data_IF_685332665381
#
_entry.id   IF_685332665381
#
_cell.length_a   1.000
_cell.length_b   1.000
_cell.length_c   1.000
_cell.angle_alpha   90.00
_cell.angle_beta   90.00
_cell.angle_gamma   90.00
#
_symmetry.space_group_name_H-M   'P 1'
#
loop_
_entity.id
_entity.type
_entity.pdbx_description
1 polymer ?
#
# COMPACT_ATOMS: atom_id res chain seq x y z
N UNK A 1 -10.00 8.19 -16.66
CA UNK A 1 -8.43 7.97 -16.89
C UNK A 1 -7.52 6.70 -16.57
N UNK A 2 -6.94 6.56 -17.57
CA UNK A 2 -5.91 5.13 -17.16
C UNK A 2 -4.98 5.30 -16.45
N UNK A 3 -4.77 4.04 -16.09
CA UNK A 3 -3.41 3.70 -14.84
C UNK A 3 -2.28 4.52 -15.22
N UNK A 4 -1.92 4.20 -16.42
CA UNK A 4 -0.44 5.11 -17.32
C UNK A 4 -0.58 6.62 -16.78
N UNK A 5 -1.70 6.67 -17.53
CA UNK A 5 -2.14 8.67 -17.35
C UNK A 5 -1.75 9.28 -16.00
N UNK A 6 -2.31 8.39 -14.95
CA UNK A 6 -2.77 8.70 -13.56
C UNK A 6 -1.12 8.90 -13.39
N UNK A 7 -0.21 8.08 -13.15
CA UNK A 7 0.91 7.52 -12.97
C UNK A 7 1.82 9.01 -13.40
N UNK A 8 1.49 8.91 -14.74
CA UNK A 8 2.40 9.82 -14.82
C UNK A 8 1.83 11.13 -13.97
N UNK A 9 0.91 11.78 -14.30
CA UNK A 9 0.30 12.80 -13.43
C UNK A 9 0.80 13.01 -11.93
N UNK A 10 0.30 11.43 -11.41
CA UNK A 10 1.03 11.67 -10.29
C UNK A 10 2.37 12.17 -9.76
N UNK A 11 3.39 11.56 -10.76
CA UNK A 11 4.93 12.04 -10.65
C UNK A 11 5.39 12.98 -10.77
N UNK A 12 4.71 14.29 -11.95
CA UNK A 12 4.55 15.18 -12.19
C UNK A 12 4.41 16.06 -10.88
N UNK A 13 3.23 16.05 -10.43
CA UNK A 13 3.16 16.34 -8.97
C UNK A 13 3.86 16.06 -8.01
N UNK A 14 4.13 14.87 -7.33
CA UNK A 14 5.37 14.42 -6.69
C UNK A 14 6.79 15.04 -6.74
N UNK A 15 7.15 15.58 -7.72
CA UNK A 15 8.09 16.72 -7.89
C UNK A 15 7.82 17.92 -7.46
N UNK A 16 6.99 18.22 -7.01
CA UNK A 16 6.24 19.57 -7.26
C UNK A 16 5.81 19.98 -5.39
N UNK A 17 6.32 19.02 -4.59
CA UNK A 17 6.37 18.84 -3.48
C UNK A 17 7.66 19.62 -2.24
N UNK A 18 7.17 20.40 -1.76
CA UNK A 18 8.05 21.10 -0.50
C UNK A 18 9.44 20.39 -0.30
N UNK A 19 9.29 19.34 0.26
CA UNK A 19 10.33 18.96 0.67
C UNK A 19 10.91 17.30 -0.02
N UNK A 20 10.83 17.25 -1.34
CA UNK A 20 10.28 16.43 -2.62
C UNK A 20 12.17 15.56 -2.10
N UNK A 21 12.66 16.15 -2.25
CA UNK A 21 14.49 16.37 -1.65
C UNK A 21 14.58 15.14 -0.96
N UNK A 22 14.23 15.09 0.40
CA UNK A 22 13.81 14.31 1.43
C UNK A 22 13.21 12.91 1.27
N UNK A 23 12.65 13.14 0.20
CA UNK A 23 11.33 12.19 0.08
C UNK A 23 11.86 11.11 -0.69
N UNK A 24 11.86 9.58 -0.28
CA UNK A 24 12.27 8.32 -1.36
C UNK A 24 11.25 8.09 -2.39
N UNK A 25 11.39 7.77 -3.48
CA UNK A 25 10.74 7.84 -4.63
C UNK A 25 9.04 7.35 -4.60
N UNK A 26 7.92 7.79 -5.07
CA UNK A 26 7.06 7.02 -4.98
C UNK A 26 6.56 5.80 -5.60
N UNK A 27 5.92 5.22 -4.43
CA UNK A 27 5.54 3.68 -5.01
C UNK A 27 4.26 3.57 -5.83
N UNK A 28 4.40 3.11 -6.89
CA UNK A 28 3.68 2.94 -7.98
C UNK A 28 3.00 1.38 -8.44
N UNK A 29 1.86 1.18 -8.67
CA UNK A 29 1.95 0.00 -9.45
C UNK A 29 1.86 0.55 -10.74
N UNK A 30 2.60 -0.55 -10.79
CA UNK A 30 3.24 -1.02 -12.73
C UNK A 30 1.80 -0.88 -13.78
N UNK A 31 1.91 -0.19 -14.56
CA UNK A 31 1.04 0.11 -16.07
C UNK A 31 1.35 -1.69 -16.94
N UNK A 32 2.51 -2.72 -16.56
CA UNK A 32 2.81 -3.31 -17.70
C UNK A 32 1.74 -4.74 -18.05
N UNK A 33 1.16 -4.70 -19.08
CA UNK A 33 -0.01 -5.75 -19.69
C UNK A 33 -0.34 -7.08 -18.79
N UNK A 34 1.09 -7.79 -18.68
CA UNK A 34 1.44 -8.79 -18.19
C UNK A 34 0.86 -8.92 -16.91
N UNK A 35 1.18 -8.02 -16.26
CA UNK A 35 1.15 -7.60 -14.62
C UNK A 35 -0.78 -7.03 -14.60
N UNK A 36 -1.19 -6.30 -15.24
CA UNK A 36 -2.44 -6.32 -15.59
C UNK A 36 -3.34 -7.18 -16.09
N UNK A 37 -3.07 -8.20 -17.02
CA UNK A 37 -4.00 -8.94 -17.51
C UNK A 37 -3.92 -9.90 -16.20
N UNK A 38 -2.59 -10.10 -15.44
CA UNK A 38 -2.87 -11.27 -14.11
C UNK A 38 -3.84 -10.75 -13.51
N UNK A 39 -4.23 -9.33 -13.02
CA UNK A 39 -4.83 -9.21 -12.02
C UNK A 39 -6.09 -9.06 -12.71
N UNK A 40 -6.38 -8.60 -13.49
CA UNK A 40 -7.66 -8.17 -14.32
C UNK A 40 -8.67 -9.60 -14.37
N UNK A 41 -7.80 -11.07 -14.80
CA UNK A 41 -8.44 -12.12 -14.88
C UNK A 41 -8.01 -12.79 -13.49
N UNK A 42 -7.63 -12.23 -12.52
CA UNK A 42 -7.82 -12.86 -11.21
C UNK A 42 -8.89 -13.06 -10.47
N UNK A 43 -9.28 -14.11 -9.86
CA UNK A 43 -10.00 -14.05 -8.42
C UNK A 43 -9.40 -14.03 -7.26
N UNK A 44 -10.01 -13.03 -5.79
CA UNK A 44 -9.95 -12.75 -5.44
C UNK A 44 -8.68 -11.46 -5.00
N UNK A 45 -8.87 -10.23 -5.70
CA UNK A 45 -7.64 -9.47 -6.49
C UNK A 45 -7.29 -8.84 -4.81
N UNK A 46 -6.52 -8.26 -4.16
CA UNK A 46 -5.72 -8.05 -2.94
C UNK A 46 -5.26 -6.42 -2.96
N UNK A 47 -6.16 -5.62 -2.68
CA UNK A 47 -5.12 -4.39 -2.33
C UNK A 47 -4.72 -4.29 -1.32
N UNK A 48 -3.37 -4.38 -0.98
CA UNK A 48 -2.20 -4.52 0.10
C UNK A 48 -1.97 -2.89 0.39
N UNK A 49 -1.77 -2.37 1.75
CA UNK A 49 -1.83 -1.11 1.78
C UNK A 49 -0.81 -0.76 3.12
N UNK A 50 0.52 -1.00 2.81
CA UNK A 50 1.40 -1.06 3.92
C UNK A 50 1.70 0.78 4.42
N UNK A 51 3.01 0.88 4.90
CA UNK A 51 2.85 1.94 5.80
C UNK A 51 3.69 3.44 4.51
N UNK A 52 4.75 2.74 4.26
CA UNK A 52 5.79 3.62 3.65
C UNK A 52 6.73 3.12 3.06
N UNK A 53 7.30 3.45 2.03
CA UNK A 53 8.42 3.11 0.99
C UNK A 53 10.05 3.68 1.91
N UNK A 54 10.23 3.76 3.02
CA UNK A 54 11.78 4.35 2.95
C UNK A 54 12.83 3.77 2.65
N UNK A 55 13.51 4.38 2.11
CA UNK A 55 15.13 3.99 1.04
C UNK A 55 14.80 3.44 -0.37
N UNK A 56 13.04 3.63 -0.68
CA UNK A 56 12.69 3.50 -1.94
C UNK A 56 13.66 4.09 -2.88
N UNK A 57 14.48 3.34 -3.99
CA UNK A 57 14.82 3.96 -4.76
C UNK A 57 15.86 5.43 -4.99
N UNK A 58 16.08 5.34 -3.57
CA UNK A 58 16.62 6.70 -3.25
C UNK A 58 18.14 7.61 -3.57
N UNK A 59 19.02 5.97 -3.87
CA UNK A 59 19.97 6.55 -4.52
C UNK A 59 20.06 7.29 -6.05
N UNK A 60 19.16 7.75 -6.74
CA UNK A 60 18.53 8.23 -7.90
C UNK A 60 17.77 9.46 -8.03
N UNK A 61 19.39 10.18 -8.63
CA UNK A 61 18.88 11.53 -8.72
C UNK A 61 17.35 11.94 -9.54
N UNK A 62 16.39 12.44 -8.71
CA UNK A 62 15.23 12.85 -8.54
C UNK A 62 14.60 13.18 -10.09
N UNK A 63 15.27 14.00 -10.78
CA UNK A 63 15.19 14.68 -12.41
C UNK A 63 15.48 12.88 -13.15
N UNK A 64 15.96 12.01 -12.98
CA UNK A 64 16.16 10.68 -13.99
C UNK A 64 14.88 9.87 -13.23
N UNK A 65 14.33 10.35 -12.35
CA UNK A 65 13.02 9.27 -11.69
C UNK A 65 12.33 9.27 -12.74
N UNK A 66 11.94 7.92 -13.53
CA UNK A 66 10.92 8.04 -14.57
C UNK A 66 9.86 7.25 -14.09
N UNK A 67 8.90 7.33 -14.77
CA UNK A 67 7.46 6.49 -14.38
C UNK A 67 7.90 4.56 -14.46
N UNK A 68 8.74 4.73 -15.73
CA UNK A 68 9.25 3.28 -16.15
C UNK A 68 9.79 2.52 -15.19
N UNK A 69 11.00 3.66 -14.47
CA UNK A 69 11.99 2.77 -13.63
C UNK A 69 11.24 2.71 -12.31
N UNK A 70 10.53 3.27 -12.22
CA UNK A 70 9.85 3.20 -10.44
C UNK A 70 8.58 2.11 -10.97
N UNK A 71 8.06 1.89 -12.11
CA UNK A 71 7.07 0.63 -12.29
C UNK A 71 7.92 -0.70 -12.77
N UNK A 72 9.21 -0.80 -13.27
CA UNK A 72 9.88 -1.45 -13.68
C UNK A 72 10.76 -1.93 -12.25
N UNK A 73 10.98 -1.36 -10.84
CA UNK A 73 11.31 -1.26 -9.92
C UNK A 73 10.35 -2.38 -8.56
N UNK A 74 9.10 -1.92 -9.21
CA UNK A 74 7.80 -2.43 -8.54
C UNK A 74 7.68 -3.93 -8.79
N UNK A 75 7.92 -4.04 -10.52
CA UNK A 75 7.47 -5.36 -10.93
C UNK A 75 8.88 -6.53 -10.34
N UNK A 76 9.92 -5.90 -10.49
CA UNK A 76 10.86 -7.17 -9.67
C UNK A 76 10.66 -7.30 -8.59
N UNK A 77 10.22 -6.25 -7.38
CA UNK A 77 10.05 -6.77 -6.16
C UNK A 77 8.53 -7.81 -5.84
N UNK A 78 7.60 -7.17 -6.87
CA UNK A 78 6.17 -8.02 -6.53
C UNK A 78 6.21 -9.10 -7.24
N UNK A 79 7.01 -9.51 -8.43
CA UNK A 79 7.63 -10.82 -8.86
C UNK A 79 8.62 -12.20 -8.14
N UNK A 80 9.18 -11.18 -7.20
CA UNK A 80 9.97 -12.01 -6.14
C UNK A 80 9.21 -12.54 -4.75
N UNK A 81 9.48 -14.03 -5.19
CA UNK A 81 8.83 -14.81 -4.00
C UNK A 81 10.37 -14.75 -2.71
N UNK A 82 10.23 -14.15 -2.01
CA UNK A 82 10.80 -13.72 -1.01
C UNK A 82 10.48 -13.72 0.18
N UNK A 83 11.18 -14.22 0.99
CA UNK A 83 10.89 -14.82 2.26
C UNK A 83 10.77 -13.86 3.59
N UNK A 84 10.73 -12.21 3.14
CA UNK A 84 10.50 -11.00 3.82
C UNK A 84 9.18 -11.34 4.89
N UNK A 85 9.08 -10.43 5.49
CA UNK A 85 7.09 -10.74 6.32
C UNK A 85 6.36 -10.39 5.55
N UNK A 86 6.45 -9.43 4.86
CA UNK A 86 5.72 -8.45 3.76
C UNK A 86 5.01 -9.98 2.90
N UNK A 87 5.66 -10.60 2.33
CA UNK A 87 5.43 -11.55 1.66
C UNK A 87 4.63 -13.14 2.16
N UNK A 88 5.45 -13.28 3.47
CA UNK A 88 5.09 -14.29 4.13
C UNK A 88 3.72 -13.98 4.75
N UNK A 89 3.46 -13.05 4.92
CA UNK A 89 1.80 -12.00 5.26
C UNK A 89 1.03 -12.11 4.22
N UNK A 90 1.16 -11.62 3.11
CA UNK A 90 0.19 -11.53 2.24
C UNK A 90 0.38 -13.23 1.12
N UNK A 91 1.29 -14.17 1.60
CA UNK A 91 1.14 -15.66 1.16
C UNK A 91 -0.21 -16.17 1.89
N UNK A 92 -0.81 -15.80 2.84
CA UNK A 92 -1.84 -16.35 3.56
C UNK A 92 -3.60 -15.69 2.87
N UNK A 93 -3.24 -14.99 1.93
CA UNK A 93 -4.67 -14.59 1.26
C UNK A 93 -4.43 -14.51 -0.09
N UNK A 94 -3.27 -14.59 -0.90
CA UNK A 94 -2.16 -15.18 -2.12
C UNK A 94 -1.61 -16.16 -2.25
N UNK A 95 -1.88 -16.88 -3.03
CA UNK A 95 -0.75 -18.00 -3.56
C UNK A 95 0.42 -17.78 -4.42
N UNK A 96 0.01 -16.54 -4.82
CA UNK A 96 1.08 -15.61 -5.85
C UNK A 96 0.73 -14.35 -5.90
N UNK A 97 1.90 -13.41 -5.01
CA UNK A 97 1.71 -11.88 -5.15
C UNK A 97 1.10 -11.11 -6.33
N UNK A 98 2.01 -12.10 -7.36
CA UNK A 98 2.11 -11.18 -8.76
C UNK A 98 0.59 -11.53 -9.38
N UNK A 99 -0.15 -12.47 -9.24
CA UNK A 99 -0.96 -12.74 -10.19
C UNK A 99 -2.40 -11.87 -9.57
N UNK A 100 -3.07 -11.61 -7.95
CA UNK A 100 -4.03 -11.16 -7.58
C UNK A 100 -3.27 -9.68 -6.51
N UNK A 101 -2.43 -9.48 -6.67
CA UNK A 101 -2.43 -8.57 -5.39
C UNK A 101 -1.49 -7.50 -5.76
N UNK A 102 -2.15 -6.37 -5.38
CA UNK A 102 -1.75 -4.69 -5.56
C UNK A 102 -1.09 -3.75 -4.58
N UNK A 103 -0.17 -3.95 -4.62
CA UNK A 103 0.90 -3.00 -3.63
C UNK A 103 0.81 -1.96 -3.43
N UNK A 104 -0.23 -1.02 -2.18
CA UNK A 104 0.62 0.49 -2.04
C UNK A 104 0.50 0.51 -0.72
N UNK A 105 1.23 1.84 -0.35
CA UNK A 105 1.11 2.46 0.65
C UNK A 105 0.59 3.58 1.65
N UNK A 106 0.06 4.15 2.93
CA UNK A 106 -0.65 4.80 2.43
C UNK A 106 0.42 5.87 2.77
N UNK A 107 1.23 6.25 2.68
CA UNK A 107 1.99 7.52 2.12
C UNK A 107 2.94 6.31 1.09
N UNK A 108 2.52 7.34 0.06
CA UNK A 108 2.88 7.10 -1.02
C UNK A 108 4.41 7.35 -1.15
N UNK A 109 5.24 7.94 -0.44
CA UNK A 109 6.73 7.94 -0.76
C UNK A 109 6.98 8.12 1.42
N UNK A 110 8.34 7.42 1.39
CA UNK A 110 9.10 7.67 2.80
C UNK A 110 10.34 8.38 2.47
N UNK A 111 11.02 8.33 3.77
CA UNK A 111 11.95 9.05 4.06
C UNK A 111 13.25 8.33 2.40
N UNK A 112 13.96 9.31 2.18
CA UNK A 112 14.91 9.30 1.47
C UNK A 112 15.98 8.78 2.12
N UNK A 113 15.97 8.37 3.80
CA UNK A 113 17.19 7.88 4.37
C UNK A 113 16.71 7.77 5.54
N UNK A 114 16.85 6.77 6.52
CA UNK A 114 16.63 6.64 7.55
C UNK A 114 14.96 5.80 7.42
N UNK A 115 14.52 6.13 9.43
CA UNK A 115 13.26 4.91 9.52
C UNK A 115 12.33 6.32 9.98
N UNK A 116 11.33 6.01 9.86
CA UNK A 116 9.93 6.30 10.09
C UNK A 116 9.13 6.96 9.40
N UNK A 117 8.48 7.80 9.67
CA UNK A 117 7.26 8.79 8.65
C UNK A 117 8.16 9.39 8.47
N UNK A 118 8.33 10.49 6.87
CA UNK A 118 8.33 11.99 6.53
C UNK A 118 8.18 13.06 7.52
N UNK A 119 8.29 13.95 6.70
CA UNK A 119 7.69 15.33 7.48
C UNK A 119 6.65 15.11 6.23
N UNK A 120 5.53 15.38 6.72
CA UNK A 120 3.95 15.28 6.14
C UNK A 120 3.90 16.28 5.49
N UNK A 121 3.56 16.67 4.32
CA UNK A 121 3.37 18.16 3.70
C UNK A 121 1.36 17.45 3.30
N UNK A 122 0.59 18.95 3.38
CA UNK A 122 -0.43 18.73 2.64
C UNK A 122 -0.19 18.07 1.58
N UNK A 123 0.38 18.06 0.41
CA UNK A 123 0.59 17.76 -0.62
C UNK A 123 1.02 16.01 -1.22
N UNK A 124 1.77 16.15 -0.12
CA UNK A 124 2.38 14.51 -0.05
C UNK A 124 0.78 13.46 0.69
N UNK A 125 0.34 14.05 1.64
CA UNK A 125 -0.82 13.78 2.22
C UNK A 125 -2.07 13.65 0.98
N UNK A 126 -2.38 14.58 0.34
CA UNK A 126 -3.34 14.49 -1.01
C UNK A 126 -2.74 13.58 -2.02
N UNK A 127 -2.00 13.50 -2.48
CA UNK A 127 -1.55 12.58 -3.17
C UNK A 127 -1.38 11.07 -2.57
N UNK A 128 -1.13 11.07 -1.44
CA UNK A 128 -1.19 9.51 -0.86
C UNK A 128 -2.92 9.14 -1.34
N UNK A 129 -3.83 9.81 -0.92
CA UNK A 129 -4.63 9.29 -0.64
C UNK A 129 -5.65 9.41 -2.07
N UNK A 130 -5.24 10.76 -3.46
CA UNK A 130 -5.33 10.09 -4.17
C UNK A 130 -5.10 9.07 -4.91
N UNK A 131 -3.70 8.31 -4.93
CA UNK A 131 -3.36 7.22 -5.21
C UNK A 131 -4.65 6.10 -4.36
N UNK A 132 -4.76 6.04 -3.69
CA UNK A 132 -5.22 4.86 -2.92
C UNK A 132 -6.32 4.79 -3.27
N UNK A 133 -7.07 6.04 -3.67
CA UNK A 133 -8.60 5.86 -3.86
C UNK A 133 -9.02 5.28 -5.36
N UNK A 134 -7.52 6.21 -6.43
CA UNK A 134 -7.74 5.91 -7.52
C UNK A 134 -7.79 4.46 -7.56
N UNK A 135 -6.41 3.40 -7.26
CA UNK A 135 -6.10 2.35 -6.93
C UNK A 135 -7.23 1.56 -7.00
N UNK A 136 -8.41 1.74 -5.75
CA UNK A 136 -9.18 1.02 -5.31
C UNK A 136 -10.13 0.89 -6.09
N UNK A 137 -10.75 2.18 -6.96
CA UNK A 137 -12.11 2.36 -8.03
C UNK A 137 -11.11 2.24 -9.13
N UNK A 138 -9.79 1.86 -9.59
CA UNK A 138 -9.34 1.22 -10.69
C UNK A 138 -9.44 -0.24 -10.97
N UNK A 139 -9.01 -1.31 -9.49
CA UNK A 139 -8.86 -2.11 -9.19
C UNK A 139 -10.07 -3.01 -8.89
N UNK A 140 -10.96 -2.47 -8.55
CA UNK A 140 -12.50 -2.66 -7.89
C UNK A 140 -11.60 -4.15 -7.30
N UNK A 141 -11.10 -4.33 -5.76
CA UNK A 141 -10.47 -5.33 -4.79
C UNK A 141 -11.64 -5.99 -4.60
N UNK A 142 -11.16 -7.36 -4.13
CA UNK A 142 -11.92 -8.16 -3.56
C UNK A 142 -11.88 -8.32 -1.94
N UNK A 143 -10.89 -7.84 -1.21
CA UNK A 143 -10.10 -7.32 -0.40
C UNK A 143 -9.60 -6.61 -0.37
N UNK A 144 -9.31 -5.13 0.79
CA UNK A 144 -8.28 -4.17 0.89
C UNK A 144 -8.15 -4.43 2.26
N UNK A 145 -6.50 -4.70 2.63
CA UNK A 145 -5.76 -4.70 4.10
C UNK A 145 -4.97 -3.73 4.33
N UNK A 146 -5.42 -2.90 5.25
CA UNK A 146 -4.20 -1.96 5.88
C UNK A 146 -3.55 -2.78 6.97
N UNK A 147 -2.37 -2.81 6.63
CA UNK A 147 -1.29 -3.41 7.81
C UNK A 147 0.10 -1.94 7.97
N UNK A 148 -0.54 -0.82 8.97
CA UNK A 148 0.16 0.36 9.13
C UNK A 148 -0.59 0.32 10.96
N UNK A 149 -0.85 -0.20 11.19
CA UNK A 149 -1.52 0.40 12.76
C UNK A 149 -2.35 1.33 12.85
N UNK A 150 -3.12 2.11 13.86
CA UNK A 150 -3.79 3.05 14.53
C UNK A 150 -3.02 4.21 14.88
N UNK A 151 -1.53 4.28 14.35
CA UNK A 151 -0.42 5.86 14.36
C UNK A 151 -0.88 6.52 13.60
N UNK A 152 -0.88 7.73 13.86
CA UNK A 152 -0.49 8.88 12.95
C UNK A 152 0.36 8.99 12.08
N UNK A 153 1.05 9.49 10.89
CA UNK A 153 -0.07 9.99 10.24
C UNK A 153 -1.17 9.11 9.68
N UNK A 154 -1.15 7.79 9.72
CA UNK A 154 -1.54 6.49 8.73
C UNK A 154 -3.11 6.79 9.48
N UNK A 155 -3.01 7.07 10.51
CA UNK A 155 -4.97 6.48 11.09
C UNK A 155 -5.38 7.78 10.08
N UNK A 156 -5.44 9.03 10.13
CA UNK A 156 -5.81 10.00 9.27
C UNK A 156 -6.22 9.72 8.29
N UNK A 157 -5.03 9.75 7.37
CA UNK A 157 -5.01 9.00 6.00
C UNK A 157 -6.64 8.04 5.64
N UNK A 158 -6.37 7.29 6.42
CA UNK A 158 -6.91 5.53 6.38
C UNK A 158 -8.57 5.86 6.86
N UNK A 159 -9.05 6.56 7.75
CA UNK A 159 -10.06 7.05 8.04
C UNK A 159 -10.68 8.03 6.62
N UNK A 160 -10.03 9.06 6.36
CA UNK A 160 -9.81 9.54 4.93
C UNK A 160 -10.67 9.00 3.75
N UNK A 161 -10.03 7.99 3.37
CA UNK A 161 -9.64 6.97 2.32
C UNK A 161 -11.15 6.06 2.31
N UNK A 162 -11.55 5.57 4.27
CA UNK A 162 -12.67 5.05 4.15
C UNK A 162 -13.73 5.99 3.82
N UNK A 163 -13.89 7.00 4.24
CA UNK A 163 -15.06 8.05 4.01
C UNK A 163 -15.15 8.15 2.98
N UNK A 164 -14.24 8.54 1.91
CA UNK A 164 -14.61 8.88 0.63
C UNK A 164 -14.72 7.81 -0.47
N UNK A 165 -15.38 6.31 0.00
CA UNK A 165 -15.40 5.02 -0.58
C UNK A 165 -16.54 4.75 0.38
N UNK A 166 -17.32 5.55 1.42
CA UNK A 166 -18.31 5.54 1.92
C UNK A 166 -18.43 4.62 2.93
N UNK A 167 -16.83 3.79 2.93
CA UNK A 167 -17.29 2.65 4.03
C UNK A 167 -16.67 2.90 5.32
N UNK A 168 -17.43 2.34 6.42
CA UNK A 168 -16.96 2.60 7.78
C UNK A 168 -16.28 1.25 8.18
N UNK A 169 -14.93 1.44 9.24
CA UNK A 169 -14.73 0.71 10.35
C UNK A 169 -14.83 1.28 11.48
N UNK A 170 -15.61 0.18 12.57
CA UNK A 170 -16.40 0.56 13.64
C UNK A 170 -15.29 0.69 14.94
N UNK A 171 -13.55 0.11 14.53
CA UNK A 171 -12.72 0.87 15.37
C UNK A 171 -11.53 0.51 15.00
N UNK A 172 -10.62 0.85 15.20
CA UNK A 172 -9.04 0.78 14.88
C UNK A 172 -8.60 -0.72 15.68
N UNK A 173 -7.12 -1.12 14.91
CA UNK A 173 -6.54 -2.54 15.53
C UNK A 173 -6.15 -1.83 16.93
N UNK A 174 -6.08 -2.93 18.13
CA UNK A 174 -5.91 -3.09 19.58
C UNK A 174 -4.82 -4.29 19.34
N UNK A 175 -4.13 -4.26 20.23
CA UNK A 175 -3.01 -5.30 21.24
C UNK A 175 -3.81 -6.22 21.69
N UNK A 176 -5.22 -6.64 22.26
CA UNK A 176 -6.30 -7.21 22.36
C UNK A 176 -7.27 -7.72 20.95
N UNK A 177 -7.19 -6.85 20.50
CA UNK A 177 -8.29 -6.90 18.92
C UNK A 177 -7.12 -6.56 17.30
N UNK A 178 -6.13 -7.68 17.49
CA UNK A 178 -5.30 -7.08 16.27
C UNK A 178 -5.75 -6.44 15.09
N UNK A 179 -7.02 -6.80 14.75
CA UNK A 179 -7.40 -6.86 13.52
C UNK A 179 -9.03 -5.86 13.53
N UNK A 180 -9.58 -4.76 13.02
CA UNK A 180 -11.01 -4.75 12.78
C UNK A 180 -10.85 -4.89 10.99
N UNK A 181 -12.45 -5.14 11.11
CA UNK A 181 -13.31 -4.91 9.53
C UNK A 181 -14.06 -4.94 9.20
N UNK A 182 -14.28 -4.63 8.16
CA UNK A 182 -16.23 -4.28 7.81
C UNK A 182 -15.97 -6.05 6.73
N UNK A 183 -17.59 -6.49 7.23
CA UNK A 183 -17.36 -7.94 6.63
C UNK A 183 -18.05 -7.86 5.05
N UNK A 184 -18.93 -6.70 4.83
CA UNK A 184 -20.08 -6.46 4.20
C UNK A 184 -18.85 -6.07 2.72
N UNK A 185 -17.60 -5.06 3.07
CA UNK A 185 -17.22 -4.35 1.96
C UNK A 185 -15.36 -5.05 2.16
N UNK A 186 -15.04 -6.27 2.51
CA UNK A 186 -14.14 -6.78 3.21
C UNK A 186 -12.86 -6.09 3.18
N UNK A 187 -13.29 -5.29 3.80
CA UNK A 187 -12.07 -4.42 4.46
C UNK A 187 -11.76 -4.45 5.46
N UNK A 188 -10.18 -4.80 6.03
CA UNK A 188 -9.13 -4.99 7.41
C UNK A 188 -8.48 -4.52 7.06
N UNK A 189 -8.36 -4.22 8.64
CA UNK A 189 -7.03 -3.14 8.89
C UNK A 189 -6.59 -3.77 10.53
N UNK A 190 -4.92 -3.94 9.92
CA UNK A 190 -4.41 -4.52 11.12
C UNK A 190 -2.99 -3.60 11.31
N UNK A 191 -1.99 -3.85 12.29
CA UNK A 191 -0.79 -3.56 12.61
C UNK A 191 0.05 -4.39 11.14
N UNK A 192 1.85 -3.52 11.39
CA UNK A 192 2.16 -4.14 10.47
C UNK A 192 3.04 -5.38 11.14
N UNK A 193 3.32 -6.33 9.79
CA UNK A 193 3.62 -7.77 9.98
C UNK A 193 4.91 -8.02 11.20
N UNK A 194 5.72 -6.89 10.92
CA UNK A 194 7.19 -6.88 12.05
C UNK A 194 6.45 -6.59 13.55
N UNK A 195 5.51 -5.71 13.43
CA UNK A 195 5.15 -5.25 15.09
C UNK A 195 3.94 -6.93 15.43
N UNK A 196 3.16 -7.33 14.32
CA UNK A 196 2.59 -8.87 14.93
C UNK A 196 3.53 -9.69 15.18
N UNK A 197 5.04 -9.97 14.39
CA UNK A 197 5.74 -11.10 15.04
C UNK A 197 6.48 -10.48 16.73
N UNK A 198 6.86 -9.55 16.19
CA UNK A 198 7.68 -8.90 17.83
C UNK A 198 6.31 -9.29 18.69
N UNK A 199 5.33 -9.09 18.68
CA UNK A 199 4.24 -9.35 19.83
C UNK A 199 3.81 -10.81 19.85
N UNK A 200 3.96 -11.39 19.16
CA UNK A 200 3.46 -13.21 18.79
C UNK A 200 2.05 -13.11 18.55
N UNK A 201 1.44 -12.18 17.89
CA UNK A 201 -0.28 -11.73 17.48
C UNK A 201 -0.54 -12.52 15.74
N UNK A 202 0.57 -12.63 15.41
CA UNK A 202 0.35 -13.03 14.02
C UNK A 202 -0.36 -14.41 13.79
N UNK A 203 -0.78 -15.70 14.65
CA UNK A 203 -1.23 -16.51 14.35
C UNK A 203 -2.41 -16.03 14.73
N UNK A 204 -3.04 -15.88 16.02
CA UNK A 204 -4.38 -14.68 16.57
C UNK A 204 -4.98 -14.07 15.28
N UNK A 205 -4.15 -13.31 14.42
CA UNK A 205 -4.78 -12.39 13.52
C UNK A 205 -5.08 -13.20 12.39
N UNK A 206 -4.09 -14.07 11.76
CA UNK A 206 -4.87 -15.30 10.29
C UNK A 206 -5.84 -15.61 11.08
N UNK A 207 -5.92 -16.62 12.09
CA UNK A 207 -6.96 -17.66 12.51
C UNK A 207 -8.34 -16.60 12.15
N UNK A 208 -8.48 -15.39 12.59
CA UNK A 208 -9.46 -14.50 12.83
C UNK A 208 -9.87 -14.09 11.76
N UNK A 209 -9.23 -13.85 10.55
CA UNK A 209 -9.35 -13.39 9.35
C UNK A 209 -9.29 -14.45 8.42
N UNK A 210 -9.25 -16.00 8.19
CA UNK A 210 -9.39 -17.10 7.64
C UNK A 210 -10.74 -17.42 7.92
N UNK A 211 -11.62 -17.22 9.49
CA UNK A 211 -12.46 -17.77 9.77
C UNK A 211 -13.62 -16.93 9.51
N UNK A 212 -13.69 -15.63 8.43
CA UNK A 212 -14.80 -15.44 8.00
C UNK A 212 -15.06 -16.03 6.54
#
# INVERSE_FOLDING_TARGET
MELKEFNKTLIDRYRTIENVVDLSAPLLVSTDSNYLNNISNSNNKVLYIGQETNGWINDINDWSLTQELIESVYLEVIKRKNNNEFFRFINNFSTNTYQNVIWSNTLIAGKKYGKGYPVITDKLQELSLENLVFLYKYFKPDITLFVSGPNNPYYEIIKEFLNIINSKIESYPKISNPVVYNKEENIFWTYHPNYLNMKHLKTKLLSKIKKQ
#
